data_IF_234013492396
#
_entry.id   IF_234013492396
#
_cell.length_a   1.000
_cell.length_b   1.000
_cell.length_c   1.000
_cell.angle_alpha   90.00
_cell.angle_beta   90.00
_cell.angle_gamma   90.00
#
_symmetry.space_group_name_H-M   'P 1'
#
loop_
_entity.id
_entity.type
_entity.pdbx_description
1 polymer ?
#
# COMPACT_ATOMS: atom_id res chain seq x y z
N UNK A 1 -8.18 9.65 20.80
CA UNK A 1 -8.41 10.73 19.60
C UNK A 1 -9.17 9.96 18.51
N UNK A 2 -10.79 10.79 19.04
CA UNK A 2 -11.79 10.69 18.63
C UNK A 2 -12.29 10.73 17.49
N UNK A 3 -11.57 10.73 16.18
CA UNK A 3 -11.70 10.74 14.86
C UNK A 3 -11.34 9.29 13.97
N UNK A 4 -11.98 9.30 12.69
CA UNK A 4 -11.68 8.23 11.58
C UNK A 4 -11.21 9.08 10.28
N UNK A 5 -10.07 8.77 9.78
CA UNK A 5 -10.20 9.26 8.48
C UNK A 5 -10.00 8.21 7.43
N UNK A 6 -11.36 7.36 7.44
CA UNK A 6 -11.43 6.38 6.60
C UNK A 6 -12.99 6.19 6.85
N UNK A 7 -13.82 6.89 7.24
CA UNK A 7 -15.41 6.72 7.32
C UNK A 7 -16.27 6.75 5.90
N UNK A 8 -16.87 5.92 5.75
CA UNK A 8 -17.54 5.46 4.09
C UNK A 8 -18.79 5.95 4.84
N UNK A 9 -19.82 5.51 3.63
CA UNK A 9 -21.35 5.38 3.66
C UNK A 9 -21.44 4.55 2.22
N UNK A 10 -23.23 4.01 2.42
CA UNK A 10 -23.47 2.95 1.40
C UNK A 10 -23.74 3.76 0.38
N UNK A 11 -23.41 3.13 -1.08
CA UNK A 11 -23.65 3.43 -2.32
C UNK A 11 -24.99 3.82 -2.48
N UNK A 12 -25.80 3.60 -2.18
CA UNK A 12 -27.19 3.53 -2.34
C UNK A 12 -27.65 5.17 -1.27
N UNK A 13 -26.40 5.85 -0.47
CA UNK A 13 -27.01 7.10 0.06
C UNK A 13 -25.58 7.88 -0.35
N UNK A 14 -25.53 7.56 -2.09
CA UNK A 14 -24.51 8.57 -2.72
C UNK A 14 -24.96 9.85 -3.25
N UNK A 15 -24.63 11.42 -2.45
CA UNK A 15 -24.66 12.39 -2.82
C UNK A 15 -23.10 13.37 -3.05
N UNK A 16 -22.93 14.42 -3.74
CA UNK A 16 -21.95 15.13 -3.90
C UNK A 16 -21.66 15.50 -2.35
N UNK A 17 -22.96 16.22 -1.91
CA UNK A 17 -23.06 17.44 -0.61
C UNK A 17 -22.07 15.54 0.66
N UNK A 18 -22.65 14.67 0.43
CA UNK A 18 -22.01 13.64 1.37
C UNK A 18 -21.01 13.45 1.16
N UNK A 19 -20.78 13.31 0.05
CA UNK A 19 -18.99 12.75 -0.32
C UNK A 19 -17.93 14.31 0.35
N UNK A 20 -18.51 15.10 0.02
CA UNK A 20 -17.58 16.83 0.53
C UNK A 20 -17.54 16.61 1.55
N UNK A 21 -18.87 16.33 2.72
CA UNK A 21 -19.23 16.36 4.37
C UNK A 21 -17.67 15.24 4.56
N UNK A 22 -17.89 13.81 3.88
CA UNK A 22 -17.30 12.63 4.54
C UNK A 22 -15.65 12.95 4.15
N UNK A 23 -15.79 13.21 2.98
CA UNK A 23 -14.01 13.25 2.36
C UNK A 23 -13.31 14.38 3.53
N UNK A 24 -14.06 16.03 3.80
CA UNK A 24 -13.52 17.10 4.59
C UNK A 24 -13.25 16.79 5.98
N UNK A 25 -13.95 15.39 6.20
CA UNK A 25 -13.68 15.26 8.16
C UNK A 25 -12.61 13.71 8.34
N UNK A 26 -12.66 13.08 6.88
CA UNK A 26 -11.83 12.16 6.73
C UNK A 26 -10.43 13.02 6.97
N UNK A 27 -9.87 13.84 5.74
CA UNK A 27 -8.93 14.75 5.47
C UNK A 27 -8.36 15.60 7.07
N UNK A 28 -9.53 15.94 7.50
CA UNK A 28 -9.49 16.78 8.71
C UNK A 28 -8.70 16.28 9.96
N UNK A 29 -9.42 14.37 9.70
CA UNK A 29 -8.91 13.73 10.76
C UNK A 29 -7.36 12.98 10.67
N UNK A 30 -7.14 12.86 9.35
CA UNK A 30 -5.94 12.42 8.41
C UNK A 30 -4.48 13.29 9.36
N UNK A 31 -4.89 15.05 8.86
CA UNK A 31 -3.95 15.59 9.62
C UNK A 31 -3.75 15.68 10.67
N UNK A 32 -4.38 15.70 11.62
CA UNK A 32 -4.47 15.37 13.32
C UNK A 32 -3.74 14.11 13.70
N UNK A 33 -4.01 13.18 12.74
CA UNK A 33 -3.43 12.00 12.77
C UNK A 33 -1.92 11.82 12.48
N UNK A 34 -1.48 12.57 11.53
CA UNK A 34 0.04 13.12 11.31
C UNK A 34 0.49 13.64 12.44
N UNK A 35 0.07 15.11 12.53
CA UNK A 35 0.53 15.44 13.76
C UNK A 35 0.53 15.01 15.01
N UNK A 36 -0.42 13.92 15.81
CA UNK A 36 -0.30 12.96 16.65
C UNK A 36 1.06 11.92 16.58
N UNK A 37 1.15 11.30 15.30
CA UNK A 37 2.09 10.86 15.15
C UNK A 37 3.37 11.59 15.17
N UNK A 38 3.70 12.50 14.42
CA UNK A 38 4.89 13.47 14.72
C UNK A 38 5.51 13.74 15.93
N UNK A 39 3.95 14.43 16.97
CA UNK A 39 4.50 14.23 18.41
C UNK A 39 4.73 13.50 19.14
N UNK A 40 4.89 11.85 18.67
CA UNK A 40 5.41 10.99 19.58
C UNK A 40 6.27 10.35 19.11
N UNK A 41 6.85 10.81 17.80
CA UNK A 41 8.04 10.09 17.45
C UNK A 41 7.75 9.23 16.09
N UNK A 42 6.57 9.14 15.67
CA UNK A 42 6.28 7.95 15.12
C UNK A 42 6.17 8.46 13.53
N UNK A 43 7.31 7.91 12.82
CA UNK A 43 7.83 8.96 11.54
C UNK A 43 7.51 8.35 10.60
N UNK A 44 5.86 7.13 10.69
CA UNK A 44 5.46 6.21 9.87
C UNK A 44 4.09 6.07 9.47
N UNK A 45 3.17 6.19 8.50
CA UNK A 45 2.08 6.02 8.70
C UNK A 45 1.38 5.34 7.62
N UNK A 46 0.38 4.66 7.57
CA UNK A 46 -0.56 4.04 6.53
C UNK A 46 -2.19 4.36 6.85
N UNK A 47 -2.25 5.13 5.29
CA UNK A 47 -3.36 5.60 4.86
C UNK A 47 -4.22 4.87 4.31
N UNK A 48 -5.26 4.81 5.16
CA UNK A 48 -6.30 4.06 4.62
C UNK A 48 -7.04 4.11 3.31
N UNK A 49 -7.31 3.42 2.27
CA UNK A 49 -8.04 3.35 1.27
C UNK A 49 -9.31 4.16 1.18
N UNK A 50 -10.03 4.21 2.20
CA UNK A 50 -11.27 5.01 2.01
C UNK A 50 -11.07 6.12 2.44
N UNK A 51 -9.80 6.94 2.17
CA UNK A 51 -10.23 8.45 2.78
C UNK A 51 -11.01 9.43 1.70
N UNK A 52 -11.18 9.32 0.42
CA UNK A 52 -12.47 9.46 -0.31
C UNK A 52 -13.21 8.29 -0.53
N UNK A 53 -14.36 7.97 -0.02
CA UNK A 53 -15.54 7.21 -0.07
C UNK A 53 -16.27 7.39 -1.96
N UNK A 54 -15.70 5.78 -2.77
CA UNK A 54 -15.90 5.82 -4.22
C UNK A 54 -15.03 6.54 -4.72
N UNK A 55 -13.45 6.77 -4.45
CA UNK A 55 -12.73 7.91 -5.46
C UNK A 55 -12.84 6.78 -7.20
N UNK A 56 -12.32 5.61 -6.70
CA UNK A 56 -11.72 5.00 -7.74
C UNK A 56 -13.49 4.51 -8.28
N UNK A 57 -14.52 4.43 -8.38
CA UNK A 57 -15.66 4.26 -8.68
C UNK A 57 -16.55 5.04 -9.82
N UNK A 58 -17.21 4.72 -10.53
CA UNK A 58 -17.79 5.46 -11.70
C UNK A 58 -18.84 6.23 -11.13
N UNK A 59 -19.80 5.96 -10.14
CA UNK A 59 -20.60 7.01 -9.35
C UNK A 59 -19.96 8.04 -8.65
N UNK A 60 -18.78 8.55 -8.31
CA UNK A 60 -18.14 9.69 -7.81
C UNK A 60 -17.58 10.17 -8.97
N UNK A 61 -18.66 11.32 -9.67
CA UNK A 61 -18.29 12.65 -10.63
C UNK A 61 -18.06 13.72 -10.91
N UNK A 62 -17.86 13.71 -9.12
CA UNK A 62 -17.71 14.56 -8.22
C UNK A 62 -16.19 15.09 -8.37
N UNK A 63 -15.92 16.34 -8.79
CA UNK A 63 -14.51 16.72 -9.00
C UNK A 63 -13.44 17.34 -7.44
N UNK A 64 -13.90 15.87 -6.70
CA UNK A 64 -12.96 16.61 -5.72
C UNK A 64 -11.56 16.52 -5.60
N UNK A 65 -10.55 16.18 -6.60
CA UNK A 65 -9.54 16.34 -6.36
C UNK A 65 -9.35 17.71 -6.15
N UNK A 66 -10.12 18.51 -7.14
CA UNK A 66 -9.83 19.43 -7.33
C UNK A 66 -10.02 20.65 -6.15
N UNK A 67 -11.43 19.79 -5.80
CA UNK A 67 -11.94 20.56 -4.74
C UNK A 67 -11.31 20.34 -3.20
N UNK A 68 -10.71 19.72 -3.06
CA UNK A 68 -9.72 19.27 -2.02
C UNK A 68 -8.18 20.08 -2.34
N UNK A 69 -8.24 20.42 -3.48
CA UNK A 69 -6.52 20.39 -3.37
C UNK A 69 -5.51 20.94 -2.42
N UNK A 70 -5.98 22.14 -1.64
CA UNK A 70 -5.83 22.52 -0.48
C UNK A 70 -5.15 22.21 0.65
N UNK A 71 -6.43 21.01 0.74
CA UNK A 71 -5.86 20.10 2.17
C UNK A 71 -5.26 18.77 1.58
N UNK A 72 -5.03 18.49 0.23
CA UNK A 72 -4.45 17.32 0.05
C UNK A 72 -3.07 17.97 0.19
N UNK A 73 -2.46 19.33 -0.29
CA UNK A 73 -1.44 20.24 -0.46
C UNK A 73 -0.95 20.22 0.81
N UNK A 74 -1.74 20.46 1.95
CA UNK A 74 -1.40 20.85 3.44
C UNK A 74 -0.85 19.30 4.41
N UNK A 75 -1.54 18.91 3.85
CA UNK A 75 -1.39 17.20 4.55
C UNK A 75 0.34 16.35 3.60
N UNK A 76 0.67 16.94 2.51
CA UNK A 76 1.58 16.37 2.00
C UNK A 76 2.88 17.43 2.56
N UNK A 77 2.65 19.14 2.29
CA UNK A 77 3.64 19.30 2.66
C UNK A 77 4.02 19.42 4.03
N UNK A 78 3.04 19.05 5.38
CA UNK A 78 3.29 18.58 6.85
C UNK A 78 3.80 16.61 6.19
N UNK A 79 3.68 16.23 5.78
CA UNK A 79 4.75 15.09 5.88
C UNK A 79 6.05 15.24 5.71
N UNK A 80 6.31 16.16 4.44
CA UNK A 80 7.53 16.02 3.99
C UNK A 80 8.29 16.77 4.48
N UNK A 81 7.90 18.47 5.57
CA UNK A 81 8.49 18.81 6.45
C UNK A 81 8.20 18.36 8.00
N UNK A 82 8.21 16.90 8.07
CA UNK A 82 8.70 16.35 9.27
C UNK A 82 9.07 15.13 8.94
N UNK A 83 9.43 14.62 7.58
CA UNK A 83 10.25 13.57 6.81
C UNK A 83 9.16 12.11 7.40
N UNK A 84 8.08 12.28 7.43
CA UNK A 84 7.27 11.27 7.41
C UNK A 84 7.12 10.09 6.30
N UNK A 85 7.48 9.13 6.66
CA UNK A 85 7.23 7.52 5.68
C UNK A 85 5.63 7.31 5.67
N UNK A 86 5.02 7.37 4.64
CA UNK A 86 3.53 7.15 4.51
C UNK A 86 3.41 6.40 3.47
N UNK A 87 2.73 5.50 3.21
CA UNK A 87 2.22 4.65 2.07
C UNK A 87 0.48 4.39 2.63
N UNK A 88 0.27 3.80 1.03
CA UNK A 88 -0.95 3.25 1.24
C UNK A 88 -1.02 1.92 0.98
N UNK A 89 -2.46 0.94 1.22
CA UNK A 89 -2.52 -0.48 1.28
C UNK A 89 -3.72 -0.66 0.51
N UNK A 90 -3.41 -1.06 -0.73
CA UNK A 90 -5.00 -1.19 -1.25
C UNK A 90 -5.76 -2.45 -0.87
N UNK A 91 -7.34 -2.35 -1.03
CA UNK A 91 -7.89 -3.35 0.03
C UNK A 91 -7.51 -4.73 -0.38
N UNK A 92 -7.73 -5.91 -0.03
CA UNK A 92 -7.91 -7.23 -0.58
C UNK A 92 -8.40 -7.54 -1.80
N UNK A 93 -9.40 -6.94 -2.38
CA UNK A 93 -9.67 -7.31 -3.99
C UNK A 93 -9.10 -6.69 -4.44
N UNK A 94 -7.62 -5.93 -4.69
CA UNK A 94 -7.06 -5.48 -6.00
C UNK A 94 -6.19 -6.42 -5.80
N UNK A 95 -6.57 -7.44 -6.96
CA UNK A 95 -6.13 -8.33 -7.74
C UNK A 95 -5.79 -8.09 -9.28
N UNK A 96 -4.59 -7.91 -9.75
CA UNK A 96 -4.12 -7.75 -10.85
C UNK A 96 -3.74 -8.88 -11.52
N UNK A 97 -3.92 -10.10 -11.02
CA UNK A 97 -3.82 -11.43 -11.41
C UNK A 97 -4.84 -12.12 -11.71
N UNK A 98 -5.71 -11.94 -11.62
CA UNK A 98 -7.48 -12.25 -11.31
C UNK A 98 -7.68 -12.47 -12.46
N UNK A 99 -7.91 -13.89 -12.71
CA UNK A 99 -8.39 -14.33 -14.44
C UNK A 99 -9.83 -13.49 -14.96
N UNK A 100 -10.73 -12.63 -14.02
CA UNK A 100 -11.72 -11.83 -14.69
C UNK A 100 -11.05 -10.32 -15.28
N UNK A 101 -11.61 -10.16 -16.24
CA UNK A 101 -10.44 -8.57 -16.59
C UNK A 101 -11.38 -7.93 -15.98
N UNK A 102 -12.87 -7.73 -15.52
CA UNK A 102 -13.84 -6.96 -14.68
C UNK A 102 -12.80 -6.61 -13.24
N UNK A 103 -12.23 -7.59 -12.74
CA UNK A 103 -11.48 -7.12 -11.81
C UNK A 103 -10.10 -6.68 -11.95
N UNK A 104 -9.77 -6.97 -12.25
CA UNK A 104 -8.55 -6.63 -12.85
C UNK A 104 -8.51 -4.93 -13.81
N UNK A 105 -9.62 -4.92 -14.30
CA UNK A 105 -9.77 -3.43 -14.52
C UNK A 105 -10.11 -2.58 -13.18
N UNK A 106 -10.76 -2.94 -12.02
CA UNK A 106 -11.72 -2.21 -11.02
C UNK A 106 -10.13 -2.12 -10.41
N UNK A 107 -9.59 -3.12 -10.09
CA UNK A 107 -8.05 -2.80 -9.34
C UNK A 107 -7.10 -2.32 -9.68
N UNK A 108 -6.67 -1.72 -11.23
CA UNK A 108 -6.01 -0.64 -11.80
C UNK A 108 -6.87 0.45 -11.22
N UNK A 109 -7.79 0.90 -11.67
CA UNK A 109 -8.38 2.25 -11.21
C UNK A 109 -8.58 2.74 -9.53
N UNK A 110 -8.51 1.44 -8.72
CA UNK A 110 -8.18 1.60 -7.43
C UNK A 110 -6.58 1.94 -7.13
N UNK A 111 -5.62 1.30 -7.58
CA UNK A 111 -4.35 1.37 -7.58
C UNK A 111 -4.00 2.99 -8.46
N UNK A 112 -4.97 3.26 -9.23
CA UNK A 112 -4.51 4.82 -10.06
C UNK A 112 -5.02 5.97 -8.99
N UNK A 113 -6.31 6.11 -8.28
CA UNK A 113 -6.93 6.60 -7.15
C UNK A 113 -5.81 6.86 -6.28
N UNK A 114 -5.52 5.55 -5.61
CA UNK A 114 -4.64 5.53 -4.68
C UNK A 114 -3.16 6.51 -4.68
N UNK A 115 -2.61 6.31 -6.28
CA UNK A 115 -1.46 6.91 -6.71
C UNK A 115 -1.81 8.60 -7.09
N UNK A 116 -2.98 8.68 -7.45
CA UNK A 116 -3.39 10.22 -7.77
C UNK A 116 -3.42 10.84 -6.50
N UNK A 117 -3.87 10.09 -5.17
CA UNK A 117 -4.13 11.10 -3.83
C UNK A 117 -2.38 11.20 -3.08
N UNK A 118 -1.30 10.47 -3.72
CA UNK A 118 -0.27 10.53 -3.19
C UNK A 118 0.62 12.10 -4.43
N UNK A 119 0.16 11.98 -5.61
CA UNK A 119 0.45 13.17 -6.29
C UNK A 119 -0.40 14.70 -6.11
N UNK A 120 -1.69 14.22 -5.79
CA UNK A 120 -1.97 15.52 -5.14
C UNK A 120 -1.50 15.92 -3.87
N UNK A 121 -1.21 15.45 -2.72
CA UNK A 121 -0.20 15.68 -2.11
C UNK A 121 1.33 15.99 -1.77
N UNK A 122 1.60 16.05 -3.51
CA UNK A 122 2.78 16.43 -3.91
C UNK A 122 3.95 15.73 -3.17
N UNK A 123 3.83 14.41 -2.92
CA UNK A 123 4.47 13.25 -2.42
C UNK A 123 5.71 12.49 -3.59
N UNK A 124 6.64 12.65 -3.34
CA UNK A 124 7.73 11.72 -4.41
C UNK A 124 7.30 10.11 -3.95
N UNK A 125 8.30 9.23 -4.63
CA UNK A 125 8.82 7.95 -4.64
C UNK A 125 8.66 7.41 -3.44
N UNK A 126 9.14 8.10 -2.49
CA UNK A 126 9.30 7.84 -1.30
C UNK A 126 7.95 7.43 -0.47
N UNK A 127 7.03 7.88 -1.27
CA UNK A 127 5.70 7.27 -0.51
C UNK A 127 5.33 6.08 -1.35
N UNK A 128 4.84 5.41 -0.93
CA UNK A 128 4.36 3.78 -1.38
C UNK A 128 3.36 3.05 -1.10
N UNK A 129 2.77 2.85 -3.05
CA UNK A 129 1.51 1.56 -2.96
C UNK A 129 2.18 0.52 -2.59
N UNK A 130 1.60 -0.13 -0.92
CA UNK A 130 2.05 -1.22 -1.10
C UNK A 130 0.85 -2.78 -1.13
N UNK A 131 1.18 -3.82 -1.75
CA UNK A 131 0.25 -4.69 -1.98
C UNK A 131 0.74 -6.12 -2.28
N UNK A 132 -0.09 -7.25 -1.59
CA UNK A 132 0.24 -8.17 -1.85
C UNK A 132 0.06 -8.84 -3.12
N UNK A 133 0.82 -9.41 -3.68
CA UNK A 133 0.30 -10.55 -4.40
C UNK A 133 -0.70 -11.77 -3.81
N UNK A 134 -1.71 -11.90 -4.01
CA UNK A 134 -2.94 -12.85 -3.45
C UNK A 134 -2.68 -13.98 -3.87
N UNK A 135 -4.09 -15.19 -4.00
CA UNK A 135 -4.19 -16.19 -4.40
C UNK A 135 -3.23 -16.62 -5.65
N UNK A 136 -3.24 -17.90 -6.09
CA UNK A 136 -2.85 -18.02 -7.23
C UNK A 136 -3.87 -19.06 -8.68
N UNK A 137 -5.36 -19.12 -7.95
CA UNK A 137 -6.05 -19.30 -8.84
C UNK A 137 -5.50 -20.96 -9.54
N UNK A 138 -4.95 -21.82 -8.67
CA UNK A 138 -4.90 -22.90 -8.69
C UNK A 138 -3.46 -23.09 -9.53
N UNK A 139 -2.85 -22.18 -10.37
CA UNK A 139 -1.66 -21.99 -11.39
C UNK A 139 -1.28 -20.82 -10.95
N UNK A 140 0.47 -21.66 -10.27
CA UNK A 140 1.11 -19.97 -9.52
C UNK A 140 1.96 -19.63 -10.71
N UNK A 141 2.31 -20.36 -12.06
CA UNK A 141 2.69 -19.70 -12.71
C UNK A 141 1.96 -18.64 -14.08
N UNK A 142 0.81 -19.25 -14.35
CA UNK A 142 0.36 -18.47 -15.02
C UNK A 142 -0.38 -17.25 -14.13
N UNK A 143 -0.40 -16.95 -12.85
CA UNK A 143 -1.06 -15.96 -11.85
C UNK A 143 0.26 -15.18 -11.81
N UNK A 144 1.48 -15.48 -12.01
CA UNK A 144 2.50 -14.35 -11.89
C UNK A 144 2.89 -14.27 -13.31
N UNK A 145 2.28 -14.93 -14.34
CA UNK A 145 2.32 -14.50 -15.45
C UNK A 145 1.65 -13.26 -15.94
N UNK A 146 -0.02 -13.45 -15.70
CA UNK A 146 -0.77 -12.36 -15.63
C UNK A 146 -0.64 -11.06 -14.89
N UNK A 147 -0.14 -11.34 -13.96
CA UNK A 147 0.22 -10.08 -12.81
C UNK A 147 1.96 -9.21 -13.93
N UNK A 148 2.17 -9.64 -13.89
CA UNK A 148 3.42 -8.85 -15.02
C UNK A 148 2.61 -8.16 -16.19
N UNK A 149 2.43 -9.01 -16.96
CA UNK A 149 1.81 -8.04 -17.92
C UNK A 149 0.73 -7.16 -17.52
N UNK A 150 -0.13 -7.42 -16.75
CA UNK A 150 -1.01 -6.36 -16.11
C UNK A 150 -0.02 -5.33 -15.40
N UNK A 151 0.76 -5.27 -14.65
CA UNK A 151 1.93 -4.65 -14.02
C UNK A 151 2.66 -4.01 -14.90
N UNK A 152 2.96 -4.25 -16.06
CA UNK A 152 3.42 -3.80 -17.43
C UNK A 152 2.78 -2.79 -18.05
N UNK A 153 1.85 -2.79 -17.99
CA UNK A 153 0.81 -1.76 -18.45
C UNK A 153 0.36 -0.72 -17.40
N UNK A 154 0.33 -0.66 -16.58
CA UNK A 154 -0.38 0.04 -15.23
C UNK A 154 0.32 1.23 -15.59
N UNK A 155 -0.65 2.35 -15.57
CA UNK A 155 -0.38 4.07 -15.99
C UNK A 155 0.87 4.54 -15.07
N UNK A 156 1.60 5.37 -15.84
CA UNK A 156 2.70 5.88 -14.89
C UNK A 156 2.78 6.61 -13.56
N UNK A 157 1.56 7.07 -13.34
CA UNK A 157 1.43 7.74 -11.79
C UNK A 157 1.47 6.52 -11.01
N UNK A 158 0.76 5.15 -11.12
CA UNK A 158 1.31 4.05 -10.42
C UNK A 158 2.65 3.17 -10.34
N UNK A 159 3.37 2.80 -11.42
CA UNK A 159 4.96 2.80 -12.01
C UNK A 159 5.57 3.72 -11.98
N UNK A 160 5.71 5.25 -11.82
CA UNK A 160 6.73 5.65 -11.93
C UNK A 160 7.79 5.67 -11.09
N UNK A 161 9.24 6.03 -11.53
CA UNK A 161 10.35 6.46 -10.87
C UNK A 161 10.20 7.56 -11.26
N UNK A 162 9.74 8.17 -10.09
CA UNK A 162 10.64 9.74 -9.96
C UNK A 162 12.52 9.57 -10.17
N UNK A 163 12.60 10.63 -10.69
CA UNK A 163 14.05 10.95 -10.34
C UNK A 163 14.60 10.48 -9.33
N UNK A 164 15.26 9.10 -9.60
CA UNK A 164 15.98 8.29 -8.45
C UNK A 164 15.44 7.02 -8.20
N UNK A 165 15.09 6.36 -9.55
CA UNK A 165 15.41 5.05 -9.37
C UNK A 165 14.31 4.28 -8.51
N UNK A 166 13.34 4.20 -7.46
CA UNK A 166 12.50 3.67 -6.82
C UNK A 166 10.97 3.76 -7.27
N UNK A 167 10.22 2.41 -7.83
CA UNK A 167 9.08 2.34 -7.88
C UNK A 167 8.15 2.93 -6.87
N UNK A 168 6.99 3.42 -7.13
CA UNK A 168 5.94 3.44 -6.17
C UNK A 168 5.08 2.71 -5.59
N UNK A 169 4.89 1.64 -6.40
CA UNK A 169 4.21 0.42 -6.07
C UNK A 169 5.72 -0.67 -5.85
N UNK A 170 4.87 -1.00 -4.40
CA UNK A 170 6.03 -2.00 -4.04
C UNK A 170 4.83 -3.52 -3.87
N UNK A 171 5.00 -4.40 -4.26
CA UNK A 171 4.55 -5.42 -4.33
C UNK A 171 5.27 -6.72 -3.39
N UNK A 172 4.39 -6.69 -2.18
CA UNK A 172 4.83 -7.82 -1.37
C UNK A 172 4.78 -9.42 -1.90
N UNK A 173 5.70 -10.34 -2.25
CA UNK A 173 5.67 -11.20 -2.66
C UNK A 173 5.42 -11.98 -1.08
N UNK A 174 4.29 -13.04 -1.00
CA UNK A 174 3.72 -13.81 0.08
C UNK A 174 5.40 -14.94 -0.16
N UNK A 175 5.37 -15.16 0.58
CA UNK A 175 6.95 -16.05 1.29
C UNK A 175 6.70 -17.93 0.09
N UNK A 176 5.47 -17.72 -0.07
CA UNK A 176 5.24 -19.11 -1.35
C UNK A 176 5.95 -18.80 -2.55
N UNK A 177 6.65 -17.66 -2.52
CA UNK A 177 6.78 -16.81 -4.49
C UNK A 177 8.78 -17.35 -4.10
N UNK A 178 9.48 -17.76 -3.39
CA UNK A 178 11.19 -18.49 -3.18
C UNK A 178 10.47 -20.02 -3.54
N UNK A 179 10.58 -20.43 -4.79
CA UNK A 179 11.29 -21.34 -5.28
C UNK A 179 11.74 -21.08 -6.88
N UNK A 180 12.85 -21.28 -7.88
CA UNK A 180 13.30 -21.72 -8.98
C UNK A 180 13.89 -20.56 -9.61
N UNK A 181 15.15 -20.84 -10.28
CA UNK A 181 15.45 -19.74 -10.90
C UNK A 181 15.23 -20.07 -12.18
N UNK A 182 14.29 -19.69 -12.91
CA UNK A 182 14.21 -19.72 -14.30
C UNK A 182 14.83 -18.63 -15.05
N UNK A 183 16.00 -19.15 -16.14
CA UNK A 183 16.76 -18.74 -16.89
C UNK A 183 16.00 -17.23 -17.87
N UNK A 184 16.55 -16.17 -17.61
CA UNK A 184 16.92 -15.23 -18.75
C UNK A 184 15.42 -14.20 -18.55
N UNK A 185 15.00 -13.36 -18.07
CA UNK A 185 14.88 -12.53 -18.44
C UNK A 185 14.43 -11.57 -16.65
N UNK A 186 15.33 -11.24 -15.91
CA UNK A 186 14.65 -10.69 -14.60
C UNK A 186 14.91 -9.24 -14.97
N UNK A 187 13.63 -9.06 -14.32
CA UNK A 187 12.59 -8.09 -14.27
C UNK A 187 13.07 -7.96 -12.58
N UNK A 188 14.06 -7.49 -11.65
CA UNK A 188 14.66 -7.74 -10.95
C UNK A 188 13.29 -7.18 -9.55
N UNK A 189 12.45 -8.43 -9.54
CA UNK A 189 10.85 -8.11 -7.79
C UNK A 189 12.43 -8.13 -6.85
N UNK A 190 13.22 -6.95 -6.78
CA UNK A 190 13.97 -6.93 -5.36
C UNK A 190 12.95 -6.92 -4.05
N UNK A 191 13.21 -8.27 -3.17
CA UNK A 191 13.00 -7.80 -1.64
C UNK A 191 13.56 -6.68 -1.21
N UNK A 192 12.78 -5.76 -1.01
CA UNK A 192 12.97 -4.57 0.19
C UNK A 192 12.82 -5.07 1.47
N UNK A 193 14.58 -5.70 1.55
CA UNK A 193 14.99 -5.36 3.20
C UNK A 193 15.72 -4.22 3.43
N UNK A 194 15.19 -3.63 4.13
CA UNK A 194 15.58 -2.30 4.65
C UNK A 194 16.79 -2.26 5.49
N UNK A 195 18.19 -2.00 5.11
CA UNK A 195 19.05 -2.02 6.66
C UNK A 195 18.41 -1.26 7.20
N UNK A 196 17.82 -1.84 8.71
CA UNK A 196 17.26 -1.25 10.11
C UNK A 196 16.55 -1.67 10.45
N UNK A 197 16.01 -3.31 10.48
CA UNK A 197 15.11 -3.77 11.44
C UNK A 197 16.06 -3.98 12.41
N UNK A 198 15.93 -3.05 13.52
CA UNK A 198 16.64 -2.90 14.72
C UNK A 198 15.37 -3.67 15.63
N UNK A 199 15.66 -4.80 15.84
CA UNK A 199 14.77 -5.70 16.81
C UNK A 199 14.19 -4.83 17.77
N UNK A 200 13.41 -4.47 18.23
CA UNK A 200 12.60 -3.99 19.15
C UNK A 200 12.78 -5.11 20.26
N UNK A 201 13.54 -4.90 21.12
CA UNK A 201 13.65 -6.04 22.56
C UNK A 201 13.15 -5.00 23.44
N UNK A 202 11.80 -5.72 23.73
CA UNK A 202 11.22 -5.84 24.72
C UNK A 202 11.24 -6.17 25.70
N UNK A 203 12.03 -5.36 26.72
CA UNK A 203 12.77 -5.70 27.84
C UNK A 203 10.90 -5.86 28.89
N UNK A 204 11.14 -7.35 28.92
CA UNK A 204 10.02 -8.33 30.12
C UNK A 204 10.72 -8.85 30.77
N UNK A 205 11.12 -8.81 31.82
CA UNK A 205 11.64 -10.17 32.62
C UNK A 205 10.74 -11.33 32.52
N UNK A 206 11.11 -12.46 32.17
CA UNK A 206 10.75 -13.43 31.98
C UNK A 206 11.63 -14.53 32.84
N UNK A 207 10.98 -15.71 33.66
CA UNK A 207 11.69 -17.11 34.03
C UNK A 207 12.42 -17.55 33.31
N UNK A 208 13.51 -18.25 34.20
CA UNK A 208 14.61 -18.91 33.84
C UNK A 208 14.75 -20.11 33.01
N UNK A 209 16.32 -21.01 32.64
CA UNK A 209 16.52 -21.59 31.36
C UNK A 209 15.81 -22.99 31.40
N UNK A 210 15.23 -23.43 30.45
CA UNK A 210 15.38 -25.67 30.60
C UNK A 210 16.01 -25.63 29.40
N UNK A 211 16.96 -26.77 29.47
CA UNK A 211 17.39 -27.65 28.67
C UNK A 211 17.35 -27.29 27.07
N UNK A 212 18.99 -27.51 26.76
CA UNK A 212 19.26 -27.99 25.51
C UNK A 212 18.69 -29.00 24.99
N UNK A 213 18.13 -29.50 23.97
CA UNK A 213 18.34 -30.43 23.23
C UNK A 213 19.45 -30.02 21.95
N UNK A 214 20.01 -30.98 21.42
CA UNK A 214 21.33 -30.93 20.30
C UNK A 214 20.44 -31.62 18.87
N UNK A 215 20.92 -30.48 17.94
CA UNK A 215 20.77 -31.06 16.62
C UNK A 215 20.76 -32.00 16.34
N UNK A 216 20.22 -32.88 15.02
CA UNK A 216 20.23 -34.32 14.52
C UNK A 216 21.25 -34.37 13.49
N UNK A 217 22.16 -35.24 13.44
CA UNK A 217 23.24 -35.32 12.36
C UNK A 217 22.70 -35.23 11.00
N UNK A 218 23.13 -35.11 9.67
CA UNK A 218 22.39 -35.32 8.81
C UNK A 218 23.35 -37.09 8.31
N UNK A 219 22.21 -37.66 7.93
CA UNK A 219 22.61 -39.17 7.60
C UNK A 219 21.78 -39.01 5.56
N UNK A 220 22.96 -39.47 4.82
CA UNK A 220 23.21 -39.32 3.62
C UNK A 220 22.11 -40.13 2.85
N UNK A 221 22.26 -40.03 1.53
CA UNK A 221 21.38 -40.25 0.24
C UNK A 221 21.87 -41.32 -0.22
N UNK A 222 21.08 -42.86 -0.92
CA UNK A 222 22.14 -42.92 -2.32
C UNK A 222 21.24 -42.38 -3.17
#
# INVERSE_FOLDING_TARGET
MDCSASTTFRLTSYSDERLTTVVAANLTCLYRMLEWNVAHGLLFFRIGSSIVPFGSHPVSTFPWPSHFAAEFRAIGNYIKANNLQVSFHPDQFVVLHSPSPDIVQRSVEELVYQGSMLDFMGLDSTAKLQMHMGGHYGDRELAIRRFTQVYATLPAAVQAPFSGGKRRLAVLAARQLRAAPANGCAHSVRQFSSPGSQQWRVSGRGPAPGRHLAPPSPTGCP
#
